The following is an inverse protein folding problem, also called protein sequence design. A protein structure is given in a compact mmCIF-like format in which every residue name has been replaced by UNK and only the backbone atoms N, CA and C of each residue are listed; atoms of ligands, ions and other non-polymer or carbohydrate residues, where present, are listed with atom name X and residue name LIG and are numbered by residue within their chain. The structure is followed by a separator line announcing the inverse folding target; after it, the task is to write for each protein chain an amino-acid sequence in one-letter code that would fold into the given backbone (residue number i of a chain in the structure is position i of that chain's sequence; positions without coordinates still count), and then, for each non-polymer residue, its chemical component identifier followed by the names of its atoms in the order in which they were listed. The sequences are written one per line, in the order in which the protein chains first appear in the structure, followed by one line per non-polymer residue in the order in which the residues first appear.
data_IF_675090997477
#
_entry.id   IF_675090997477
#
_cell.length_a   1.000
_cell.length_b   1.000
_cell.length_c   1.000
_cell.angle_alpha   90.00
_cell.angle_beta   90.00
_cell.angle_gamma   90.00
#
_symmetry.space_group_name_H-M   'P 1'
#
loop_
_entity.id
_entity.type
_entity.pdbx_description
1 polymer ?
#
# COMPACT_ATOMS: atom_id res chain seq x y z
N UNK A 1 -20.77 -62.70 54.76
CA UNK A 1 -19.20 -62.47 54.05
C UNK A 1 -19.17 -62.64 52.89
N UNK A 2 -18.71 -61.59 52.07
CA UNK A 2 -17.66 -61.99 50.83
C UNK A 2 -17.67 -60.35 50.30
N UNK A 3 -16.61 -60.56 49.82
CA UNK A 3 -15.49 -59.53 49.41
C UNK A 3 -15.46 -58.50 47.89
N UNK A 4 -15.32 -57.14 48.34
CA UNK A 4 -14.79 -56.65 47.14
C UNK A 4 -15.54 -56.56 45.53
N UNK A 5 -15.40 -55.42 45.22
CA UNK A 5 -14.72 -54.67 44.47
C UNK A 5 -14.99 -53.18 43.92
N UNK A 6 -13.90 -52.09 44.21
CA UNK A 6 -14.18 -51.05 44.16
C UNK A 6 -13.61 -50.21 42.53
N UNK A 7 -14.56 -50.24 41.54
CA UNK A 7 -14.22 -50.07 40.33
C UNK A 7 -13.91 -48.03 40.10
N UNK A 8 -12.68 -47.94 40.61
CA UNK A 8 -12.43 -46.06 40.26
C UNK A 8 -12.74 -46.04 38.64
N UNK A 9 -13.81 -45.36 38.32
CA UNK A 9 -14.04 -44.97 36.68
C UNK A 9 -13.07 -43.68 36.92
N UNK A 10 -11.85 -43.82 35.40
CA UNK A 10 -11.12 -42.46 35.63
C UNK A 10 -11.70 -41.69 33.97
N UNK A 11 -12.60 -41.03 34.09
CA UNK A 11 -12.80 -40.03 32.71
C UNK A 11 -11.58 -39.11 32.32
N UNK A 12 -11.28 -40.07 31.37
CA UNK A 12 -10.21 -38.75 30.43
C UNK A 12 -10.77 -38.02 29.80
N UNK A 13 -10.70 -36.99 29.67
CA UNK A 13 -11.97 -35.63 29.06
C UNK A 13 -10.38 -35.02 28.38
N UNK A 14 -10.42 -35.87 27.17
CA UNK A 14 -9.26 -35.69 26.27
C UNK A 14 -10.22 -34.45 25.10
N UNK A 15 -10.64 -33.18 25.91
CA UNK A 15 -11.35 -32.17 25.23
C UNK A 15 -10.07 -31.36 23.71
N UNK A 16 -10.37 -32.46 22.71
CA UNK A 16 -9.98 -31.79 21.52
C UNK A 16 -10.03 -29.68 21.32
N UNK A 17 -8.93 -29.35 21.80
CA UNK A 17 -8.23 -28.38 21.13
C UNK A 17 -8.70 -28.44 19.60
N UNK A 18 -9.74 -27.77 19.46
CA UNK A 18 -9.13 -27.88 17.65
C UNK A 18 -8.82 -25.97 17.64
N UNK A 19 -7.31 -26.08 17.10
CA UNK A 19 -6.96 -25.02 16.91
C UNK A 19 -7.78 -24.86 15.36
N UNK A 20 -8.15 -23.92 15.35
CA UNK A 20 -8.55 -23.09 14.47
C UNK A 20 -7.19 -22.35 13.57
N UNK A 21 -6.18 -23.44 12.85
CA UNK A 21 -5.00 -22.80 12.24
C UNK A 21 -5.70 -21.56 11.32
N UNK A 22 -5.86 -20.51 11.32
CA UNK A 22 -6.16 -19.39 10.72
C UNK A 22 -5.16 -19.51 9.47
N UNK A 23 -6.02 -20.08 8.11
CA UNK A 23 -5.29 -20.33 7.00
C UNK A 23 -4.47 -18.61 7.30
N UNK A 24 -3.66 -19.12 6.83
CA UNK A 24 -2.93 -17.59 6.61
C UNK A 24 -2.22 -18.17 5.54
N UNK A 25 -3.51 -17.20 4.63
CA UNK A 25 -3.41 -17.08 3.20
C UNK A 25 -1.96 -16.17 2.53
N UNK A 26 -1.05 -17.59 2.51
CA UNK A 26 0.52 -17.02 1.95
C UNK A 26 0.41 -15.90 0.79
N UNK A 27 0.01 -14.99 1.26
CA UNK A 27 0.07 -13.53 0.05
C UNK A 27 1.34 -13.75 -0.95
N UNK A 28 0.91 -14.41 -2.25
CA UNK A 28 2.17 -14.44 -2.74
C UNK A 28 3.10 -13.14 -3.23
N UNK A 29 3.35 -12.07 -2.60
CA UNK A 29 4.10 -10.77 -2.45
C UNK A 29 4.59 -10.71 -1.64
N UNK A 30 5.14 -11.04 -0.60
CA UNK A 30 5.86 -11.12 1.12
C UNK A 30 7.31 -10.22 0.37
N UNK A 31 7.84 -10.16 -0.35
CA UNK A 31 9.56 -9.86 -1.50
C UNK A 31 9.28 -8.49 -2.45
N UNK A 32 9.91 -7.52 -2.25
CA UNK A 32 10.19 -6.79 -2.93
C UNK A 32 10.14 -7.29 -4.23
N UNK A 33 10.77 -8.51 -4.94
CA UNK A 33 11.30 -9.32 -5.77
C UNK A 33 9.80 -10.18 -6.54
N UNK A 34 9.19 -9.67 -7.03
CA UNK A 34 7.70 -10.01 -7.12
C UNK A 34 7.95 -11.12 -8.10
N UNK A 35 7.19 -12.69 -7.85
CA UNK A 35 7.58 -13.31 -8.89
C UNK A 35 5.78 -13.26 -9.40
N UNK A 36 6.28 -13.10 -10.85
CA UNK A 36 5.02 -13.03 -11.73
C UNK A 36 4.26 -14.02 -12.45
N UNK A 37 3.20 -14.59 -12.33
CA UNK A 37 2.31 -15.53 -12.47
C UNK A 37 2.49 -16.06 -14.20
N UNK A 38 2.44 -16.97 -15.06
CA UNK A 38 2.73 -17.65 -16.19
C UNK A 38 1.50 -16.50 -17.17
N UNK A 39 2.23 -15.74 -18.23
CA UNK A 39 1.79 -15.04 -18.86
C UNK A 39 1.98 -13.34 -18.63
N UNK A 40 2.58 -13.16 -17.39
CA UNK A 40 3.16 -11.54 -17.05
C UNK A 40 4.73 -11.59 -16.91
N UNK A 41 4.66 -10.20 -17.02
CA UNK A 41 5.67 -9.75 -17.25
C UNK A 41 6.69 -8.71 -15.71
N UNK A 42 7.60 -8.78 -15.32
CA UNK A 42 7.60 -8.00 -14.16
C UNK A 42 7.88 -6.59 -14.58
N UNK A 43 7.39 -5.12 -13.79
CA UNK A 43 7.62 -4.43 -14.09
C UNK A 43 8.02 -3.48 -12.83
N UNK A 44 8.61 -1.81 -13.09
CA UNK A 44 8.96 -1.13 -12.08
C UNK A 44 9.10 -0.25 -12.57
N UNK A 45 8.44 0.98 -11.28
CA UNK A 45 8.98 2.28 -11.96
C UNK A 45 9.24 3.12 -10.53
N UNK A 46 10.36 4.12 -10.42
CA UNK A 46 10.88 4.90 -9.46
C UNK A 46 10.02 6.31 -10.15
N UNK A 47 9.52 7.18 -9.24
CA UNK A 47 8.86 8.10 -8.72
C UNK A 47 9.29 8.98 -8.16
N UNK A 48 9.96 10.40 -7.93
CA UNK A 48 10.17 11.47 -6.60
C UNK A 48 9.90 12.49 -7.06
N UNK A 49 9.43 13.04 -5.76
CA UNK A 49 8.91 14.33 -6.02
C UNK A 49 9.48 15.07 -4.84
N UNK A 50 9.92 16.75 -5.66
CA UNK A 50 10.29 17.47 -4.33
C UNK A 50 9.36 19.09 -4.45
N UNK A 51 8.80 19.37 -3.35
CA UNK A 51 7.71 20.33 -3.33
C UNK A 51 7.86 21.42 -2.22
N UNK A 52 7.81 22.63 -2.15
CA UNK A 52 8.41 23.90 -1.59
C UNK A 52 6.68 23.63 -0.39
N UNK A 53 6.85 22.90 0.36
CA UNK A 53 5.92 23.06 1.43
C UNK A 53 6.64 21.91 2.90
N UNK A 54 6.06 22.53 4.08
CA UNK A 54 6.91 21.42 4.91
C UNK A 54 5.91 20.05 4.75
N UNK A 55 6.25 19.39 5.13
CA UNK A 55 5.57 18.08 5.48
C UNK A 55 4.21 17.64 6.38
N UNK A 56 3.80 18.40 6.77
CA UNK A 56 2.54 18.62 8.12
C UNK A 56 1.43 19.07 7.01
N UNK A 57 1.95 19.38 5.77
CA UNK A 57 0.84 19.34 4.53
C UNK A 57 0.42 18.78 3.81
N UNK A 58 1.20 17.42 3.71
CA UNK A 58 1.09 16.32 2.95
C UNK A 58 0.36 15.58 4.10
N UNK A 59 0.85 15.26 4.82
CA UNK A 59 0.81 14.31 5.94
C UNK A 59 -0.37 14.56 6.44
N UNK A 60 -1.47 15.44 6.68
CA UNK A 60 -2.34 15.62 6.89
C UNK A 60 -3.46 15.03 5.89
N UNK A 61 -3.48 15.14 4.73
CA UNK A 61 -4.14 14.90 4.00
C UNK A 61 -3.48 12.86 3.13
N UNK A 62 -2.01 12.53 3.43
CA UNK A 62 -1.87 11.53 3.17
C UNK A 62 -1.56 10.44 4.38
N UNK A 63 -1.66 11.06 5.33
CA UNK A 63 -0.89 10.34 6.48
C UNK A 63 -2.03 9.18 7.37
N UNK A 64 -3.10 9.11 6.65
CA UNK A 64 -3.60 7.91 6.76
C UNK A 64 -3.93 6.53 5.61
N UNK A 65 -3.56 5.64 6.06
CA UNK A 65 -3.87 4.50 5.00
C UNK A 65 -5.17 4.31 4.48
N UNK A 66 -6.34 4.59 5.61
CA UNK A 66 -7.28 4.50 5.25
C UNK A 66 -7.91 5.49 3.75
N UNK A 67 -7.85 6.70 4.42
CA UNK A 67 -8.12 8.15 3.81
C UNK A 67 -7.05 8.02 2.32
N UNK A 68 -8.06 7.49 1.02
CA UNK A 68 -7.28 7.19 -0.19
C UNK A 68 -8.05 8.45 -1.43
N UNK A 69 -8.62 9.35 -1.08
CA UNK A 69 -9.56 10.51 -1.33
C UNK A 69 -8.84 11.08 -2.33
N UNK A 70 -7.29 11.15 -1.95
CA UNK A 70 -6.33 12.25 -2.42
C UNK A 70 -5.75 11.73 -3.65
N UNK A 71 -6.04 10.15 -3.52
CA UNK A 71 -5.40 9.81 -5.00
C UNK A 71 -6.34 9.44 -6.43
N UNK A 72 -7.43 10.79 -6.43
CA UNK A 72 -8.17 11.40 -7.38
C UNK A 72 -9.33 9.71 -7.67
N UNK A 73 -10.40 9.92 -8.01
CA UNK A 73 -11.48 8.53 -8.45
C UNK A 73 -11.73 7.61 -7.38
N UNK A 74 -10.77 7.66 -6.21
CA UNK A 74 -10.48 6.09 -5.44
C UNK A 74 -11.64 6.41 -4.46
N UNK A 75 -12.37 5.94 -3.82
CA UNK A 75 -12.68 5.53 -2.57
C UNK A 75 -12.87 4.48 -1.71
N UNK A 76 -12.40 4.47 -0.63
CA UNK A 76 -12.35 3.65 0.35
C UNK A 76 -13.85 2.90 0.78
N UNK A 77 -14.19 2.35 0.12
CA UNK A 77 -15.38 1.81 0.38
C UNK A 77 -15.17 0.33 1.19
N UNK A 78 -14.73 -0.19 1.82
CA UNK A 78 -14.24 -0.62 3.11
C UNK A 78 -13.18 -0.74 3.46
N UNK A 79 -12.99 -0.99 4.84
CA UNK A 79 -11.64 -0.67 5.69
C UNK A 79 -11.48 -2.30 6.70
N UNK A 80 -10.98 -2.69 6.76
CA UNK A 80 -10.51 -3.72 7.56
C UNK A 80 -9.24 -3.44 8.16
N UNK A 81 -9.20 -4.18 9.57
CA UNK A 81 -7.87 -3.99 11.13
C UNK A 81 -7.95 -2.05 11.28
N UNK A 82 -6.82 -1.86 11.81
CA UNK A 82 -6.38 -0.77 12.35
C UNK A 82 -6.05 0.00 11.68
N UNK A 83 -6.18 1.51 11.01
CA UNK A 83 -5.11 2.33 10.22
C UNK A 83 -3.61 2.56 10.78
N UNK A 84 -3.18 2.39 9.81
CA UNK A 84 -1.76 2.43 9.66
C UNK A 84 -0.78 1.15 10.69
N UNK A 85 -1.71 0.17 10.57
CA UNK A 85 -1.20 -0.98 11.10
C UNK A 85 -0.96 -2.16 10.34
N UNK A 86 0.64 -2.72 9.78
CA UNK A 86 0.57 -3.80 8.89
C UNK A 86 -0.45 -5.06 9.22
N UNK A 87 -0.85 -5.63 8.01
CA UNK A 87 -2.24 -5.95 7.51
C UNK A 87 -3.81 -5.35 8.04
N UNK A 88 -3.55 -4.07 7.92
CA UNK A 88 -4.79 -3.42 7.27
C UNK A 88 -5.02 -3.32 5.85
N UNK A 89 -6.20 -3.59 5.61
CA UNK A 89 -6.89 -3.50 4.43
C UNK A 89 -7.47 -2.76 3.90
N UNK A 90 -7.43 -2.00 2.69
CA UNK A 90 -8.77 -1.10 1.81
C UNK A 90 -9.02 -1.41 1.03
N UNK A 91 -10.04 -0.94 0.52
CA UNK A 91 -10.28 -1.32 -0.58
C UNK A 91 -11.79 -0.51 -1.16
N UNK A 92 -11.98 -0.70 -2.61
CA UNK A 92 -13.74 0.26 -3.51
C UNK A 92 -13.21 0.40 -4.66
N UNK A 93 -14.02 1.13 -5.18
CA UNK A 93 -14.30 1.78 -6.58
C UNK A 93 -12.89 2.95 -6.44
N UNK A 94 -12.48 2.70 -7.77
CA UNK A 94 -11.31 3.30 -8.10
C UNK A 94 -11.14 3.51 -9.67
N UNK A 95 -11.53 4.89 -10.39
CA UNK A 95 -11.49 5.06 -11.84
C UNK A 95 -11.89 3.95 -12.73
N UNK A 96 -13.21 3.16 -12.65
CA UNK A 96 -13.85 2.17 -13.69
C UNK A 96 -13.40 0.80 -12.88
N UNK A 97 -12.38 0.51 -12.03
CA UNK A 97 -12.20 -0.76 -11.52
C UNK A 97 -12.46 -0.93 -10.00
N UNK A 98 -11.83 -1.95 -8.97
CA UNK A 98 -11.97 -2.10 -7.39
C UNK A 98 -10.63 -2.42 -7.31
N UNK A 99 -9.75 -1.44 -6.48
CA UNK A 99 -8.59 -1.52 -5.74
C UNK A 99 -9.14 -2.25 -4.56
N UNK A 100 -7.83 -2.77 -3.72
CA UNK A 100 -7.94 -3.92 -2.41
C UNK A 100 -6.64 -4.05 -2.19
N UNK A 101 -5.82 -3.26 -1.50
CA UNK A 101 -4.88 -3.11 -0.82
C UNK A 101 -4.59 -3.58 0.59
N UNK A 102 -3.62 -4.07 0.69
CA UNK A 102 -3.02 -4.63 2.38
C UNK A 102 -1.85 -3.68 2.34
N UNK A 103 -1.85 -2.80 3.77
CA UNK A 103 -0.73 -2.24 4.31
C UNK A 103 0.23 -3.54 5.13
N UNK A 104 1.49 -3.51 4.19
CA UNK A 104 2.28 -4.64 5.05
C UNK A 104 3.22 -4.70 5.90
N UNK A 105 3.76 -2.79 5.62
CA UNK A 105 4.38 -1.87 6.65
C UNK A 105 4.11 -0.55 6.48
N UNK A 106 4.31 0.02 8.03
CA UNK A 106 4.01 1.58 8.13
C UNK A 106 5.05 1.79 9.30
N UNK A 107 5.70 2.92 8.81
CA UNK A 107 6.85 3.32 10.00
C UNK A 107 6.71 4.68 9.79
N UNK A 108 6.53 5.50 10.87
CA UNK A 108 6.51 7.02 11.32
C UNK A 108 7.46 7.33 12.12
N UNK A 109 8.18 8.51 11.64
CA UNK A 109 9.41 9.29 11.92
C UNK A 109 9.27 10.80 12.62
N UNK A 110 9.87 11.41 13.07
CA UNK A 110 9.89 12.83 13.22
C UNK A 110 9.76 13.73 12.18
N UNK A 111 10.95 13.32 11.11
CA UNK A 111 10.77 14.01 9.89
C UNK A 111 10.08 12.89 8.38
N UNK A 112 9.28 12.45 9.03
CA UNK A 112 8.41 11.56 7.82
C UNK A 112 7.66 10.43 8.41
N UNK A 113 7.20 9.58 7.41
CA UNK A 113 6.69 8.09 7.26
C UNK A 113 6.99 7.64 6.00
N UNK A 114 7.02 6.10 5.90
CA UNK A 114 7.56 5.40 5.09
C UNK A 114 6.23 4.21 5.14
N UNK A 115 5.79 3.63 3.97
CA UNK A 115 4.57 2.78 4.31
C UNK A 115 4.72 1.99 2.75
N UNK A 116 4.24 0.35 3.43
CA UNK A 116 4.83 -0.62 1.62
C UNK A 116 3.04 -0.93 1.73
N UNK A 117 2.70 -1.59 0.64
CA UNK A 117 1.57 -2.06 0.61
C UNK A 117 1.26 -2.69 -0.85
N UNK A 118 0.42 -4.15 -0.47
CA UNK A 118 0.72 -5.06 -1.72
C UNK A 118 -1.02 -4.57 -2.53
N UNK A 119 -1.39 -4.30 -3.58
CA UNK A 119 -2.54 -4.70 -4.48
C UNK A 119 -2.87 -5.94 -5.13
N UNK A 120 -3.84 -6.29 -5.02
CA UNK A 120 -4.70 -7.24 -5.59
C UNK A 120 -4.70 -6.95 -6.80
N UNK A 121 -4.79 -8.30 -7.96
CA UNK A 121 -5.06 -7.83 -9.35
C UNK A 121 -6.18 -6.58 -9.99
N UNK A 122 -5.79 -6.05 -10.59
CA UNK A 122 -6.77 -4.75 -11.37
C UNK A 122 -6.48 -5.15 -12.64
N UNK A 123 -7.19 -4.65 -13.42
CA UNK A 123 -7.68 -3.49 -14.37
C UNK A 123 -7.18 -2.10 -14.87
N UNK A 124 -6.58 -1.56 -15.18
CA UNK A 124 -6.40 -0.40 -15.58
C UNK A 124 -6.85 0.00 -17.02
N UNK A 125 -8.25 1.13 -16.83
CA UNK A 125 -8.40 1.32 -17.99
C UNK A 125 -7.72 2.78 -18.39
N UNK A 126 -7.47 2.21 -19.75
CA UNK A 126 -6.90 3.65 -20.63
C UNK A 126 -7.19 4.53 -21.22
N UNK A 127 -7.39 5.61 -21.86
CA UNK A 127 -8.33 6.37 -22.75
C UNK A 127 -7.93 6.11 -23.73
N UNK A 128 -8.11 5.48 -25.27
CA UNK A 128 -7.89 5.63 -26.57
C UNK A 128 -6.66 3.86 -26.67
N UNK A 129 -6.82 3.41 -25.69
CA UNK A 129 -5.80 2.03 -25.65
C UNK A 129 -6.24 0.93 -25.10
N UNK A 130 -6.05 -0.19 -24.86
CA UNK A 130 -6.31 -1.57 -24.41
C UNK A 130 -5.87 -1.00 -22.83
N UNK A 131 -6.38 -1.51 -22.29
CA UNK A 131 -7.10 -1.95 -20.93
C UNK A 131 -5.61 -2.52 -20.68
N UNK A 132 -5.16 -2.03 -19.23
CA UNK A 132 -3.52 -2.96 -18.94
C UNK A 132 -4.00 -3.50 -18.00
N UNK A 133 -3.75 -4.89 -17.74
CA UNK A 133 -3.95 -5.80 -16.38
C UNK A 133 -2.74 -5.97 -15.80
N UNK A 134 -2.93 -5.63 -14.58
CA UNK A 134 -1.94 -6.00 -13.41
C UNK A 134 -2.49 -7.23 -12.47
N UNK A 135 -1.32 -7.89 -12.43
CA UNK A 135 -1.87 -9.20 -11.76
C UNK A 135 -1.67 -9.02 -10.16
N UNK A 136 -1.04 -7.89 -9.88
CA UNK A 136 -1.02 -7.19 -8.28
C UNK A 136 0.54 -6.69 -8.20
N UNK A 137 0.50 -5.57 -7.32
CA UNK A 137 1.85 -5.05 -7.37
C UNK A 137 1.94 -4.82 -5.61
N UNK A 138 3.62 -4.52 -5.49
CA UNK A 138 3.52 -3.86 -4.18
C UNK A 138 4.23 -2.47 -4.51
N UNK A 139 3.80 -1.45 -3.37
CA UNK A 139 4.30 -0.04 -3.55
C UNK A 139 5.03 0.03 -2.11
N UNK A 140 6.18 0.77 -2.19
CA UNK A 140 6.48 1.48 -1.00
C UNK A 140 6.52 3.22 -1.85
N UNK A 141 5.88 3.77 -0.65
CA UNK A 141 5.94 5.36 -0.84
C UNK A 141 6.17 5.79 0.66
N UNK A 142 7.40 7.02 0.44
CA UNK A 142 7.68 7.58 1.71
C UNK A 142 7.60 9.28 1.55
N UNK A 143 7.70 9.91 2.66
CA UNK A 143 7.35 11.00 2.66
C UNK A 143 8.27 11.44 3.78
N UNK A 144 9.13 12.66 3.48
CA UNK A 144 10.67 13.26 3.93
C UNK A 144 9.94 14.74 4.64
N UNK A 145 10.65 15.20 5.31
CA UNK A 145 11.17 16.33 5.51
C UNK A 145 12.18 16.62 5.64
N UNK A 146 12.55 17.51 4.05
CA UNK A 146 14.23 17.71 3.89
C UNK A 146 14.15 19.46 4.00
N UNK A 147 15.72 20.00 3.58
CA UNK A 147 15.88 21.59 3.95
C UNK A 147 15.33 22.01 4.95
N UNK A 148 15.64 21.46 6.20
CA UNK A 148 15.15 22.21 7.83
C UNK A 148 13.91 22.27 7.63
N UNK A 149 12.70 21.19 7.00
CA UNK A 149 11.40 21.25 7.47
C UNK A 149 10.66 22.48 6.47
N UNK A 150 11.16 22.65 5.09
CA UNK A 150 10.64 23.89 4.41
C UNK A 150 9.89 22.71 2.93
N UNK A 151 10.74 21.85 3.17
CA UNK A 151 10.42 20.84 1.83
C UNK A 151 9.73 19.91 1.77
N UNK A 152 9.49 18.82 1.03
CA UNK A 152 8.66 17.77 1.41
C UNK A 152 9.19 16.79 0.21
N UNK A 153 9.84 15.70 0.58
CA UNK A 153 10.41 14.75 -0.63
C UNK A 153 9.74 13.41 -0.61
N UNK A 154 9.25 13.21 -1.66
CA UNK A 154 8.15 12.14 -1.54
C UNK A 154 8.94 11.29 -2.69
N UNK A 155 9.01 9.83 -2.51
CA UNK A 155 9.46 8.59 -3.30
C UNK A 155 8.83 7.68 -3.03
N UNK A 156 7.98 7.18 -4.31
CA UNK A 156 8.06 6.00 -4.52
C UNK A 156 8.54 5.09 -5.66
N UNK A 157 8.15 4.07 -4.83
CA UNK A 157 9.29 2.43 -5.51
C UNK A 157 7.62 1.44 -5.85
N UNK A 158 7.51 1.26 -6.85
CA UNK A 158 6.51 0.35 -7.26
C UNK A 158 6.77 -0.86 -8.19
N UNK A 159 6.20 -1.92 -7.67
CA UNK A 159 7.09 -3.14 -8.70
C UNK A 159 5.45 -3.97 -8.75
N UNK A 160 5.76 -4.59 -9.99
CA UNK A 160 4.23 -5.43 -10.41
C UNK A 160 4.53 -6.02 -11.43
N UNK A 161 3.16 -6.54 -11.67
CA UNK A 161 3.13 -7.86 -12.69
C UNK A 161 2.55 -7.34 -13.54
N UNK A 162 2.44 -7.12 -15.14
CA UNK A 162 1.50 -7.20 -15.91
C UNK A 162 1.86 -7.60 -17.27
N UNK A 163 0.59 -7.88 -18.07
CA UNK A 163 0.00 -8.55 -19.65
C UNK A 163 1.21 -7.50 -20.31
N UNK A 164 1.22 -6.56 -20.29
CA UNK A 164 1.81 -5.36 -20.98
C UNK A 164 2.73 -4.10 -20.60
N UNK A 165 3.82 -4.44 -20.38
CA UNK A 165 5.10 -4.22 -19.39
C UNK A 165 4.97 -2.30 -19.68
N UNK A 166 5.02 -2.36 -21.04
CA UNK A 166 5.14 -1.19 -21.59
C UNK A 166 4.13 0.17 -21.40
N UNK A 167 3.05 -0.52 -21.47
CA UNK A 167 1.62 0.08 -21.22
C UNK A 167 1.46 0.55 -19.71
N UNK A 168 1.52 -0.65 -18.93
CA UNK A 168 1.85 -0.25 -17.90
C UNK A 168 3.10 0.52 -17.15
N UNK A 169 3.79 0.41 -17.36
CA UNK A 169 4.95 1.68 -17.35
C UNK A 169 4.09 2.99 -17.30
N UNK A 170 3.84 3.26 -18.63
CA UNK A 170 3.24 4.23 -19.01
C UNK A 170 1.96 4.85 -17.98
N UNK A 171 0.85 4.04 -18.04
CA UNK A 171 0.25 3.41 -17.05
C UNK A 171 0.21 4.79 -15.79
N UNK A 172 1.10 3.71 -14.66
CA UNK A 172 1.79 3.72 -13.23
C UNK A 172 2.71 5.19 -13.50
N UNK A 173 3.33 5.61 -14.45
CA UNK A 173 3.84 6.62 -14.18
C UNK A 173 3.36 7.88 -13.97
N UNK A 174 2.05 7.92 -15.26
CA UNK A 174 1.33 9.48 -15.47
C UNK A 174 0.32 9.58 -14.13
N UNK A 175 -0.23 8.46 -13.78
CA UNK A 175 -1.53 8.59 -12.69
C UNK A 175 -0.47 8.95 -11.56
N UNK A 176 0.30 8.49 -10.73
CA UNK A 176 1.11 8.93 -9.73
C UNK A 176 1.83 10.35 -10.39
N UNK A 177 2.26 10.49 -11.35
CA UNK A 177 2.73 11.87 -11.47
C UNK A 177 1.24 12.69 -11.54
N UNK A 178 0.16 12.58 -12.17
CA UNK A 178 -1.45 13.45 -12.32
C UNK A 178 -1.70 13.67 -10.74
N UNK A 179 -1.59 12.60 -9.31
CA UNK A 179 -1.75 12.50 -8.48
C UNK A 179 -0.76 13.57 -7.63
N UNK A 180 0.29 13.01 -7.72
CA UNK A 180 0.98 13.86 -6.72
C UNK A 180 1.06 15.80 -7.29
N UNK A 181 1.02 15.70 -8.48
CA UNK A 181 0.99 17.30 -9.01
C UNK A 181 -0.40 17.90 -8.63
N UNK A 182 -1.59 17.21 -8.26
CA UNK A 182 -3.28 17.61 -8.13
C UNK A 182 -3.05 17.66 -6.59
N UNK A 183 -2.51 17.22 -5.97
CA UNK A 183 -2.09 16.93 -4.87
C UNK A 183 -1.53 18.30 -3.94
N UNK A 184 -0.33 18.63 -4.53
CA UNK A 184 0.44 19.74 -4.28
C UNK A 184 0.05 20.95 -4.94
N UNK A 185 -0.93 20.99 -6.00
CA UNK A 185 -1.49 22.11 -6.66
C UNK A 185 -2.95 22.22 -5.28
N UNK A 186 -3.23 21.24 -4.46
CA UNK A 186 -4.62 21.54 -3.88
C UNK A 186 -3.83 22.24 -2.42
N UNK A 187 -2.80 21.49 -2.02
CA UNK A 187 -2.10 22.38 -0.63
C UNK A 187 -1.26 24.06 -0.89
N UNK A 188 -1.31 24.37 -2.28
CA UNK A 188 -0.30 25.39 -3.00
C UNK A 188 1.00 25.28 -2.72
N UNK A 189 1.45 24.23 -2.92
CA UNK A 189 3.15 23.42 -3.00
C UNK A 189 3.76 23.33 -4.82
N UNK A 190 4.44 24.24 -4.34
CA UNK A 190 5.32 24.53 -6.01
C UNK A 190 6.11 23.42 -6.13
N UNK A 191 6.16 22.48 -6.84
CA UNK A 191 7.60 21.72 -7.79
C UNK A 191 8.97 22.63 -7.15
N UNK A 192 9.71 21.61 -6.40
CA UNK A 192 11.23 22.16 -7.17
C UNK A 192 11.75 21.71 -7.49
N UNK A 193 12.88 22.25 -8.59
CA UNK A 193 13.48 21.80 -9.46
C UNK A 193 14.79 21.63 -9.39
N UNK A 194 15.59 21.57 -8.05
CA UNK A 194 16.90 21.60 -7.56
C UNK A 194 16.79 21.81 -6.18
N UNK A 195 17.90 22.30 -6.02
CA UNK A 195 18.21 22.60 -4.50
C UNK A 195 17.67 23.62 -2.85
N UNK A 196 18.11 22.69 -2.02
CA UNK A 196 17.18 23.43 -1.47
C UNK A 196 17.28 25.04 -1.18
N UNK A 197 15.82 25.70 -0.69
CA UNK A 197 16.23 27.27 -0.50
C UNK A 197 17.56 27.74 -0.21
N UNK A 198 18.11 28.48 -0.08
CA UNK A 198 18.91 29.50 0.44
C UNK A 198 18.50 29.84 1.84
N UNK A 199 17.52 30.26 1.94
CA UNK A 199 17.01 31.16 3.18
C UNK A 199 16.77 29.91 4.32
N UNK A 200 17.05 29.10 3.92
CA UNK A 200 16.72 27.52 5.04
C UNK A 200 17.83 27.57 6.36
N UNK A 201 18.87 28.62 5.95
CA UNK A 201 20.10 28.80 7.38
C UNK A 201 19.87 29.54 8.65
#
# INVERSE_FOLDING_TARGET
MHFTLVKTLTVAILGLLSATRAQESSYPYTSSDLHCPEGSHPGFVHNSYTYLAPLHKFTKITGSFFDIAWYGGCSAAFKIGTDNVPGAIRGGPCDGGVFNETLTMFTAHSDGFESTLHGRPWTFPLPHQPPVHFDGYVETMRFESICGGKVTYIDLISHWCTDNQSGGYNAWYTIHMEVFQALAAGIGAPVLAGDCPRSCS
#
